data_IF_712384123414
#
_entry.id   IF_712384123414
#
_cell.length_a   1.000
_cell.length_b   1.000
_cell.length_c   1.000
_cell.angle_alpha   90.00
_cell.angle_beta   90.00
_cell.angle_gamma   90.00
#
_symmetry.space_group_name_H-M   'P 1'
#
loop_
_entity.id
_entity.type
_entity.pdbx_description
1 polymer ?
#
# COMPACT_ATOMS: atom_id res chain seq x y z
N UNK A 1 -25.01 -41.48 33.20
CA UNK A 1 -24.25 -41.18 31.67
C UNK A 1 -24.69 -40.12 31.21
N UNK A 2 -25.65 -39.58 31.12
CA UNK A 2 -25.78 -38.28 30.35
C UNK A 2 -25.15 -36.82 30.67
N UNK A 3 -24.48 -36.89 31.77
CA UNK A 3 -23.56 -35.52 32.31
C UNK A 3 -22.10 -35.48 31.61
N UNK A 4 -21.88 -36.26 31.73
CA UNK A 4 -20.02 -36.57 30.73
C UNK A 4 -19.61 -36.47 29.57
N UNK A 5 -20.89 -36.56 28.88
CA UNK A 5 -21.03 -35.87 27.05
C UNK A 5 -21.00 -34.71 27.11
N UNK A 6 -22.24 -34.11 27.71
CA UNK A 6 -22.09 -32.27 27.94
C UNK A 6 -20.65 -31.38 28.34
N UNK A 7 -19.87 -32.13 29.05
CA UNK A 7 -18.90 -31.25 29.43
C UNK A 7 -17.68 -31.59 28.00
N UNK A 8 -17.75 -32.66 27.59
CA UNK A 8 -16.63 -33.17 26.07
C UNK A 8 -16.68 -31.90 25.33
N UNK A 9 -18.56 -31.46 24.60
CA UNK A 9 -18.62 -30.60 23.90
C UNK A 9 -17.96 -29.03 23.98
N UNK A 10 -18.19 -28.51 25.58
CA UNK A 10 -17.83 -27.32 26.14
C UNK A 10 -16.50 -27.22 25.44
N UNK A 11 -15.37 -28.29 26.11
CA UNK A 11 -14.13 -28.03 25.55
C UNK A 11 -13.78 -27.78 24.16
N UNK A 12 -14.37 -28.07 22.99
CA UNK A 12 -13.51 -28.38 21.75
C UNK A 12 -14.02 -27.00 20.89
N UNK A 13 -14.90 -26.00 21.46
CA UNK A 13 -15.12 -24.58 21.12
C UNK A 13 -14.44 -23.82 21.09
N UNK A 14 -13.49 -23.80 22.49
CA UNK A 14 -12.17 -22.94 23.04
C UNK A 14 -10.77 -23.16 22.38
N UNK A 15 -10.95 -24.11 21.77
CA UNK A 15 -9.44 -24.60 20.95
C UNK A 15 -9.48 -24.01 19.63
N UNK A 16 -10.30 -23.86 18.82
CA UNK A 16 -10.81 -22.87 17.51
C UNK A 16 -9.88 -21.18 17.07
N UNK A 17 -9.98 -20.80 18.21
CA UNK A 17 -9.91 -19.04 18.55
C UNK A 17 -8.66 -18.41 18.50
N UNK A 18 -7.24 -18.99 17.96
CA UNK A 18 -6.12 -18.26 18.51
C UNK A 18 -5.24 -18.87 17.16
N UNK A 19 -5.51 -18.38 16.04
CA UNK A 19 -4.29 -18.36 15.02
C UNK A 19 -4.96 -17.20 13.73
N UNK A 20 -5.26 -16.31 14.40
CA UNK A 20 -4.83 -14.83 13.77
C UNK A 20 -3.77 -14.57 14.25
N UNK A 21 -2.81 -14.78 13.06
CA UNK A 21 -1.97 -14.10 12.82
C UNK A 21 -1.90 -12.22 12.97
N UNK A 22 -1.73 -11.47 13.97
CA UNK A 22 -1.88 -10.06 14.07
C UNK A 22 -1.16 -9.76 12.58
N UNK A 23 -2.00 -9.24 11.36
CA UNK A 23 -1.59 -8.52 10.41
C UNK A 23 -1.03 -7.19 11.04
N UNK A 24 0.13 -7.28 11.65
CA UNK A 24 0.75 -5.78 11.94
C UNK A 24 0.07 -4.54 11.08
N UNK A 25 -0.44 -4.24 12.37
CA UNK A 25 -1.73 -2.73 12.14
C UNK A 25 -0.55 -1.92 12.51
N UNK A 26 0.12 -1.28 11.83
CA UNK A 26 0.96 -0.14 12.15
C UNK A 26 -0.03 0.83 13.22
N UNK A 27 0.11 1.25 14.36
CA UNK A 27 -0.55 1.80 15.53
C UNK A 27 -0.05 3.57 14.96
N UNK A 28 -1.30 4.07 14.85
CA UNK A 28 -0.87 5.35 14.22
C UNK A 28 0.10 6.23 15.11
N UNK A 29 0.44 6.31 16.30
CA UNK A 29 0.75 6.66 17.21
C UNK A 29 2.34 5.97 17.64
N UNK A 30 2.94 5.10 16.76
CA UNK A 30 4.27 4.53 16.63
C UNK A 30 4.67 5.69 15.82
N UNK A 31 4.07 6.44 14.61
CA UNK A 31 4.59 7.57 13.81
C UNK A 31 4.62 8.39 14.32
N UNK A 32 5.91 9.50 14.49
CA UNK A 32 6.54 10.51 14.91
C UNK A 32 5.28 11.70 14.61
N UNK A 33 5.21 12.57 14.88
CA UNK A 33 4.72 13.74 14.21
C UNK A 33 5.19 14.56 13.54
N UNK A 34 4.43 14.91 12.44
CA UNK A 34 5.16 15.73 10.75
C UNK A 34 5.88 16.36 11.36
N UNK A 35 7.68 16.80 11.34
CA UNK A 35 8.71 17.61 11.65
C UNK A 35 8.89 18.92 10.11
N UNK A 36 8.26 18.46 9.09
CA UNK A 36 8.93 19.08 7.86
C UNK A 36 9.15 18.22 6.72
N UNK A 37 9.91 17.00 7.01
CA UNK A 37 10.11 15.97 6.64
C UNK A 37 8.58 15.32 5.61
N UNK A 38 9.28 14.81 4.46
CA UNK A 38 8.40 14.22 3.43
C UNK A 38 8.23 12.89 3.79
N UNK A 39 8.83 12.42 4.24
CA UNK A 39 9.16 10.72 4.82
C UNK A 39 9.47 10.55 6.37
N UNK A 40 9.41 9.96 7.20
CA UNK A 40 9.90 8.90 8.43
C UNK A 40 10.45 7.69 8.39
N UNK A 41 11.27 7.35 9.00
CA UNK A 41 11.80 6.08 8.93
C UNK A 41 11.36 5.70 10.70
N UNK A 42 10.40 4.07 10.25
CA UNK A 42 10.32 3.62 11.19
C UNK A 42 10.67 1.86 11.42
N UNK A 43 10.81 1.74 12.67
CA UNK A 43 11.33 0.42 12.75
C UNK A 43 12.34 0.02 12.39
N UNK A 44 13.57 0.98 12.80
CA UNK A 44 14.96 0.90 12.26
C UNK A 44 15.36 0.86 10.68
N UNK A 45 14.20 1.25 10.22
CA UNK A 45 13.84 0.96 8.52
C UNK A 45 14.16 -0.56 7.72
N UNK A 46 13.51 -1.93 8.62
CA UNK A 46 13.23 -3.08 8.11
C UNK A 46 11.69 -3.57 7.93
N UNK A 47 11.84 -3.42 6.25
CA UNK A 47 10.48 -4.19 6.39
C UNK A 47 10.36 -5.35 6.97
N UNK A 48 9.15 -5.82 7.29
CA UNK A 48 8.09 -6.78 7.51
C UNK A 48 7.56 -7.57 6.77
N UNK A 49 7.99 -8.85 6.26
CA UNK A 49 7.37 -9.34 4.84
C UNK A 49 7.45 -10.82 5.13
N UNK A 50 6.44 -11.70 5.12
CA UNK A 50 6.05 -13.18 5.07
C UNK A 50 7.35 -13.77 4.73
N UNK A 51 8.05 -14.90 4.97
CA UNK A 51 9.28 -15.98 4.91
C UNK A 51 8.39 -16.14 3.26
N UNK A 52 7.05 -16.37 2.82
CA UNK A 52 6.24 -17.17 2.26
C UNK A 52 6.28 -16.20 0.81
N UNK A 53 6.16 -14.90 0.91
CA UNK A 53 6.44 -13.65 0.23
C UNK A 53 7.85 -13.46 -1.15
N UNK A 54 9.13 -14.21 0.23
CA UNK A 54 10.33 -13.85 -0.12
C UNK A 54 10.56 -14.85 -1.03
N UNK A 55 10.05 -14.82 -2.79
CA UNK A 55 10.44 -15.54 -3.55
C UNK A 55 10.41 -15.15 -4.75
N UNK A 56 10.59 -15.30 -6.20
CA UNK A 56 11.01 -14.80 -7.18
C UNK A 56 9.47 -14.73 -8.10
N UNK A 57 8.28 -15.08 -7.59
CA UNK A 57 7.19 -15.22 -8.42
C UNK A 57 6.62 -13.81 -8.35
N UNK A 58 6.34 -12.70 -9.40
CA UNK A 58 5.89 -11.61 -9.46
C UNK A 58 4.46 -11.78 -9.58
N UNK A 59 3.84 -10.71 -8.34
CA UNK A 59 2.38 -10.25 -8.25
C UNK A 59 2.46 -9.17 -7.93
N UNK A 60 0.93 -8.21 -8.28
CA UNK A 60 0.57 -7.39 -7.74
C UNK A 60 -0.84 -7.68 -7.08
N UNK A 61 -1.33 -6.92 -6.23
CA UNK A 61 -2.38 -6.72 -5.49
C UNK A 61 -3.36 -5.85 -4.89
N UNK A 62 -4.02 -5.81 -4.79
CA UNK A 62 -5.22 -4.17 -4.27
C UNK A 62 -6.57 -4.56 -3.65
N UNK A 63 -5.85 -4.28 -2.18
CA UNK A 63 -7.06 -4.87 -1.11
C UNK A 63 -8.63 -4.08 -1.87
N UNK A 64 -9.87 -4.86 -1.24
CA UNK A 64 -11.08 -4.01 -1.50
C UNK A 64 -10.89 -2.74 -0.93
N UNK A 65 -12.04 -2.13 -1.44
CA UNK A 65 -12.18 -0.76 -0.69
C UNK A 65 -12.57 -0.60 0.41
N UNK A 66 -12.50 0.38 1.30
CA UNK A 66 -13.27 0.33 2.54
C UNK A 66 -14.81 0.67 2.64
N UNK A 67 -15.59 0.92 3.38
CA UNK A 67 -17.01 1.10 3.47
C UNK A 67 -16.92 2.61 3.29
N UNK A 68 -16.15 3.28 3.15
CA UNK A 68 -16.31 5.10 2.52
C UNK A 68 -15.43 4.78 1.25
N UNK A 69 -15.08 3.84 0.50
CA UNK A 69 -14.30 3.69 -0.49
C UNK A 69 -13.19 3.97 -1.04
N UNK A 70 -12.56 4.26 0.45
CA UNK A 70 -11.37 4.50 0.41
C UNK A 70 -10.09 2.87 -0.03
N UNK A 71 -8.73 3.50 -0.54
CA UNK A 71 -7.98 2.35 -1.21
C UNK A 71 -7.03 1.47 0.42
N UNK A 72 -7.02 0.14 -0.03
CA UNK A 72 -6.34 -0.32 1.29
C UNK A 72 -4.79 -1.00 0.64
N UNK A 73 -4.46 -2.16 1.42
CA UNK A 73 -3.18 -2.31 0.94
C UNK A 73 -3.13 -2.67 -0.18
N UNK A 74 -1.31 -2.10 -1.21
CA UNK A 74 -1.53 -2.58 -2.47
C UNK A 74 -0.22 -3.38 -1.99
N UNK A 75 -0.07 -4.21 -2.59
CA UNK A 75 1.31 -5.49 -2.55
C UNK A 75 1.80 -5.58 -3.95
N UNK A 76 2.74 -5.65 -4.04
CA UNK A 76 3.12 -6.33 -5.49
C UNK A 76 4.74 -6.92 -4.66
N UNK A 77 5.02 -8.31 -5.49
CA UNK A 77 6.52 -8.53 -6.16
C UNK A 77 6.54 -7.85 -6.88
N UNK A 78 7.65 -6.63 -7.00
CA UNK A 78 7.69 -6.43 -8.42
C UNK A 78 9.24 -6.62 -8.94
N UNK A 79 8.50 -7.33 -10.57
CA UNK A 79 10.03 -7.26 -11.09
C UNK A 79 9.83 -6.60 -12.64
N UNK A 80 10.93 -6.98 -13.74
CA UNK A 80 10.90 -6.31 -15.19
C UNK A 80 9.16 -6.60 -15.83
N UNK A 81 8.97 -7.76 -15.94
CA UNK A 81 8.02 -8.12 -16.07
C UNK A 81 6.64 -7.69 -15.82
N UNK A 82 6.76 -6.78 -14.86
CA UNK A 82 5.32 -6.01 -14.63
C UNK A 82 5.52 -4.90 -14.75
N UNK A 83 6.82 -4.27 -15.07
CA UNK A 83 7.01 -2.98 -15.58
C UNK A 83 6.07 -2.42 -16.99
N UNK A 84 5.61 -1.38 -16.72
CA UNK A 84 5.04 -1.19 -18.00
C UNK A 84 5.82 -0.79 -18.96
N UNK A 85 5.28 -1.86 -20.50
CA UNK A 85 5.35 -1.55 -21.88
C UNK A 85 4.74 -0.33 -22.35
N UNK A 86 3.94 0.20 -21.98
CA UNK A 86 3.24 1.08 -22.76
C UNK A 86 2.93 2.55 -22.16
N UNK A 87 3.37 3.36 -23.13
CA UNK A 87 2.92 5.15 -22.17
C UNK A 87 1.72 4.66 -21.08
N UNK A 88 1.94 5.64 -20.21
CA UNK A 88 1.13 6.15 -19.11
C UNK A 88 -0.34 6.40 -19.85
N UNK A 89 -1.05 6.41 -19.32
CA UNK A 89 -2.65 6.97 -19.96
C UNK A 89 -2.73 8.12 -18.75
N UNK A 90 -4.15 8.65 -19.29
CA UNK A 90 -4.92 9.32 -18.69
C UNK A 90 -5.75 8.62 -17.45
N UNK A 91 -5.93 9.28 -16.16
CA UNK A 91 -6.44 8.74 -15.34
C UNK A 91 -7.30 9.57 -14.54
N UNK A 92 -7.95 10.84 -15.28
CA UNK A 92 -8.52 11.40 -15.10
C UNK A 92 -9.97 11.14 -14.91
N UNK A 93 -10.53 10.06 -14.87
CA UNK A 93 -11.83 9.22 -14.95
C UNK A 93 -11.79 8.92 -13.45
N UNK A 94 -10.66 8.51 -12.53
CA UNK A 94 -10.91 7.83 -11.91
C UNK A 94 -11.23 9.20 -10.68
N UNK A 95 -11.95 9.04 -9.60
CA UNK A 95 -12.01 9.77 -8.76
C UNK A 95 -12.01 9.42 -7.19
N UNK A 96 -11.02 9.54 -6.55
CA UNK A 96 -11.03 8.43 -5.27
C UNK A 96 -11.62 9.45 -4.00
N UNK A 97 -11.75 8.88 -3.41
CA UNK A 97 -12.75 9.04 -2.13
C UNK A 97 -11.73 11.08 -1.86
N UNK A 98 -12.85 11.78 -1.36
CA UNK A 98 -12.76 13.07 -0.78
C UNK A 98 -11.66 13.93 -2.35
N UNK A 99 -12.13 13.79 -3.22
CA UNK A 99 -11.27 13.90 -4.69
C UNK A 99 -12.15 15.41 -4.99
N UNK A 100 -10.99 16.33 -4.77
CA UNK A 100 -11.00 17.90 -4.98
C UNK A 100 -10.67 18.71 -5.93
N UNK A 101 -10.58 19.72 -6.67
CA UNK A 101 -9.56 20.41 -7.10
C UNK A 101 -9.37 21.60 -6.43
N UNK A 102 -8.16 21.91 -6.11
CA UNK A 102 -7.81 23.52 -5.60
C UNK A 102 -6.51 23.93 -6.00
N UNK A 103 -6.22 24.66 -6.67
CA UNK A 103 -4.95 25.70 -7.07
C UNK A 103 -4.47 26.63 -5.98
N UNK A 104 -3.23 26.65 -6.14
CA UNK A 104 -2.29 27.55 -5.97
C UNK A 104 -1.19 28.28 -6.66
N UNK A 105 -1.02 28.80 -6.44
CA UNK A 105 0.63 29.94 -7.08
C UNK A 105 1.30 29.28 -6.74
N UNK A 106 2.04 28.97 -5.50
CA UNK A 106 3.15 28.69 -5.24
C UNK A 106 3.43 27.76 -5.05
N UNK A 107 2.48 26.17 -5.55
CA UNK A 107 2.44 25.12 -5.74
C UNK A 107 2.80 24.76 -6.94
N UNK A 108 4.26 23.72 -7.19
CA UNK A 108 4.72 22.86 -8.23
C UNK A 108 3.30 22.08 -8.87
N UNK A 109 3.54 22.48 -10.02
CA UNK A 109 2.05 22.01 -10.98
C UNK A 109 0.82 22.78 -10.59
N UNK A 110 0.91 23.80 -9.83
CA UNK A 110 -0.53 24.55 -9.67
C UNK A 110 -1.15 24.11 -8.49
N UNK A 111 -1.35 22.83 -8.27
CA UNK A 111 -2.26 21.64 -8.21
C UNK A 111 -2.39 21.05 -6.85
N UNK A 112 -2.93 21.41 -5.81
CA UNK A 112 -3.02 21.16 -4.37
C UNK A 112 -2.92 19.10 -4.58
N UNK A 113 -3.92 19.18 -4.56
CA UNK A 113 -3.95 17.62 -4.86
C UNK A 113 -3.69 16.91 -6.14
N UNK A 114 -3.23 15.68 -5.97
CA UNK A 114 -3.05 14.84 -6.96
C UNK A 114 -3.79 13.27 -6.87
N UNK A 115 -3.88 12.53 -7.89
CA UNK A 115 -4.27 11.20 -7.64
C UNK A 115 -2.86 10.29 -7.21
N UNK A 116 -2.64 10.37 -6.06
CA UNK A 116 -1.57 9.40 -6.07
C UNK A 116 -1.83 8.00 -6.13
N UNK A 117 -1.13 7.44 -7.03
CA UNK A 117 -1.19 5.83 -7.09
C UNK A 117 -0.32 5.26 -5.57
N UNK A 118 -1.19 4.38 -5.19
CA UNK A 118 0.01 3.63 -3.97
C UNK A 118 1.05 2.48 -4.64
N UNK A 119 0.85 1.97 -5.66
CA UNK A 119 1.80 1.73 -6.25
C UNK A 119 1.73 2.35 -7.31
N UNK A 120 2.90 2.87 -7.59
CA UNK A 120 2.98 3.86 -8.66
C UNK A 120 3.29 3.15 -10.11
N UNK A 121 2.65 4.11 -11.39
CA UNK A 121 2.96 3.14 -12.74
C UNK A 121 4.12 2.27 -13.32
N UNK A 122 5.29 3.71 -12.66
CA UNK A 122 6.43 2.72 -13.54
C UNK A 122 6.68 1.24 -12.82
N UNK A 123 6.31 0.73 -11.74
CA UNK A 123 6.52 -0.63 -11.22
C UNK A 123 5.54 -1.78 -11.43
N UNK A 124 4.47 -1.55 -12.04
CA UNK A 124 3.34 -2.35 -12.06
C UNK A 124 2.84 -2.09 -13.36
N UNK A 125 2.90 -1.02 -13.96
CA UNK A 125 2.02 -0.67 -15.22
C UNK A 125 0.61 -0.75 -14.83
N UNK A 126 -0.37 -0.37 -13.75
CA UNK A 126 -1.31 -0.31 -13.17
C UNK A 126 -1.46 1.12 -13.63
N UNK A 127 -2.79 1.33 -14.22
CA UNK A 127 -3.27 2.38 -14.89
C UNK A 127 -4.23 3.53 -13.87
N UNK A 128 -5.37 2.76 -14.51
CA UNK A 128 -6.51 3.67 -13.97
C UNK A 128 -7.30 2.77 -12.51
N UNK A 129 -6.75 2.05 -11.84
CA UNK A 129 -7.32 1.05 -10.90
C UNK A 129 -7.55 2.29 -9.48
N UNK A 130 -9.20 2.06 -9.26
CA UNK A 130 -9.27 2.61 -7.84
C UNK A 130 -9.12 2.07 -6.91
N UNK A 131 -8.74 1.12 -6.49
CA UNK A 131 -8.00 0.09 -5.85
C UNK A 131 -6.46 0.76 -5.45
N UNK A 132 -6.07 1.55 -5.97
CA UNK A 132 -4.48 1.95 -6.38
C UNK A 132 -4.42 3.47 -6.99
N UNK A 133 -5.66 4.02 -5.96
CA UNK A 133 -5.95 5.45 -6.27
C UNK A 133 -6.24 6.36 -5.23
N UNK A 134 -5.77 6.69 -4.52
CA UNK A 134 -5.38 7.83 -3.78
C UNK A 134 -5.83 9.60 -3.71
N UNK A 135 -7.18 10.34 -3.16
CA UNK A 135 -6.64 11.36 -2.97
C UNK A 135 -5.74 12.17 -2.04
N UNK A 136 -4.27 12.84 -2.36
CA UNK A 136 -2.75 13.13 -1.94
C UNK A 136 -2.58 14.33 -2.28
N UNK A 137 -2.15 14.71 -1.52
CA UNK A 137 -1.30 16.37 -1.88
C UNK A 137 -0.08 15.76 -2.67
N UNK A 138 0.04 17.18 -3.29
CA UNK A 138 1.19 16.85 -4.69
C UNK A 138 2.50 16.88 -3.77
N UNK A 139 2.98 17.12 -2.50
CA UNK A 139 4.14 17.03 -1.84
C UNK A 139 3.63 15.63 -1.37
N UNK A 140 2.69 15.16 -0.87
CA UNK A 140 3.06 13.53 -0.75
C UNK A 140 3.43 12.68 -1.77
N UNK A 141 3.26 13.17 -3.01
CA UNK A 141 3.20 12.14 -4.18
C UNK A 141 4.21 12.19 -4.60
N UNK A 142 4.92 13.13 -4.71
CA UNK A 142 6.66 14.01 -5.29
C UNK A 142 7.37 14.07 -4.60
N UNK A 143 7.75 14.34 -3.13
CA UNK A 143 8.51 14.23 -2.26
C UNK A 143 7.98 13.15 -1.52
N UNK A 144 7.03 12.64 -0.90
CA UNK A 144 7.28 11.37 -0.23
C UNK A 144 7.02 10.08 -0.81
N UNK A 145 6.44 10.18 -2.06
CA UNK A 145 6.27 8.94 -1.89
C UNK A 145 7.21 8.16 -3.76
N UNK A 146 7.00 8.89 -4.77
CA UNK A 146 8.16 9.09 -5.99
C UNK A 146 9.60 8.57 -6.28
N UNK A 147 10.24 9.15 -4.80
CA UNK A 147 11.76 9.04 -4.47
C UNK A 147 11.77 7.33 -3.95
N UNK A 148 10.72 7.10 -3.43
CA UNK A 148 11.12 4.89 -3.30
C UNK A 148 10.94 4.32 -4.39
N UNK A 149 9.62 4.76 -5.39
CA UNK A 149 9.38 4.15 -6.23
C UNK A 149 10.39 4.39 -7.29
N UNK A 150 11.09 5.27 -7.55
CA UNK A 150 12.32 5.59 -8.43
C UNK A 150 13.33 4.81 -7.99
N UNK A 151 13.72 4.62 -6.85
CA UNK A 151 14.69 3.83 -6.40
C UNK A 151 14.77 2.49 -6.75
N UNK A 152 13.14 1.93 -6.31
CA UNK A 152 12.56 0.82 -6.29
C UNK A 152 13.13 0.37 -8.57
N UNK A 153 12.61 0.92 -8.68
CA UNK A 153 12.58 1.02 -10.39
C UNK A 153 13.63 0.76 -10.72
N UNK A 154 15.19 1.83 -10.01
CA UNK A 154 16.05 1.78 -10.88
C UNK A 154 16.67 0.78 -10.02
N UNK A 155 16.69 -0.14 -9.00
CA UNK A 155 17.57 -1.20 -8.77
C UNK A 155 17.01 -2.41 -9.68
N UNK A 156 15.39 -2.46 -9.65
CA UNK A 156 14.86 -3.26 -10.72
C UNK A 156 15.43 -3.93 -12.20
N UNK A 157 15.63 -2.18 -13.16
CA UNK A 157 15.78 -2.00 -14.19
C UNK A 157 17.63 -2.26 -14.19
N UNK A 158 18.15 -1.72 -13.09
CA UNK A 158 19.93 -2.26 -12.92
C UNK A 158 20.35 -3.42 -12.67
N UNK A 159 19.32 -4.25 -12.04
CA UNK A 159 20.23 -5.92 -11.25
C UNK A 159 18.74 -6.65 -11.87
N UNK A 160 18.24 -6.66 -12.44
CA UNK A 160 16.83 -7.67 -13.36
C UNK A 160 16.54 -8.50 -11.93
N UNK A 161 16.58 -8.09 -10.49
CA UNK A 161 16.25 -8.91 -9.02
C UNK A 161 14.74 -8.27 -9.28
N UNK A 162 13.95 -8.82 -7.82
CA UNK A 162 12.81 -8.86 -7.64
C UNK A 162 12.34 -7.91 -6.16
N UNK A 163 11.94 -7.32 -6.36
CA UNK A 163 11.51 -6.29 -4.77
C UNK A 163 10.14 -6.29 -4.45
N UNK A 164 10.26 -6.79 -2.94
CA UNK A 164 8.69 -6.82 -2.27
C UNK A 164 8.15 -4.97 -2.15
N UNK A 165 7.34 -4.41 -2.46
CA UNK A 165 6.38 -3.34 -2.71
C UNK A 165 5.32 -3.47 -1.68
N UNK A 166 5.02 -2.46 -0.49
CA UNK A 166 3.70 -2.83 0.30
C UNK A 166 3.38 -1.22 0.58
N UNK A 167 2.38 -1.05 0.41
CA UNK A 167 2.22 0.58 0.45
C UNK A 167 0.64 0.35 1.44
N UNK A 168 0.66 0.77 2.29
CA UNK A 168 -0.60 0.58 3.52
C UNK A 168 -1.42 2.16 3.60
N UNK A 169 -2.06 2.82 3.34
CA UNK A 169 -2.35 3.96 3.60
C UNK A 169 -3.20 3.81 5.28
N UNK A 170 -2.70 4.39 5.84
CA UNK A 170 -3.72 4.69 7.46
C UNK A 170 -4.06 5.72 7.39
N UNK A 171 -5.74 5.62 7.86
CA UNK A 171 -7.00 6.47 8.07
C UNK A 171 -7.13 6.80 9.52
N UNK A 172 -7.28 7.89 9.98
CA UNK A 172 -7.95 8.80 10.71
C UNK A 172 -9.43 8.07 11.38
#
# INVERSE_FOLDING_TARGET
>A
MRNRMRKFIISMFIVLSTLITPILAYEIDEIPEYNGNPYVEIHDNEPVFSSKDMNTKSFESYSNLDFLDRPQVAYANVSKDLMPTKKRESIGSVKPTGWHTVRYKGIDGKYLYNRCHLIGYQLTGENANRKNLMTGTRYLNVEGMLPFENEVSDYIKKTNHHVLYRVTPIYD
#
